data_IF_466937060405
#
_entry.id   IF_466937060405
#
_cell.length_a   1.000
_cell.length_b   1.000
_cell.length_c   1.000
_cell.angle_alpha   90.00
_cell.angle_beta   90.00
_cell.angle_gamma   90.00
#
_symmetry.space_group_name_H-M   'P 1'
#
loop_
_entity.id
_entity.type
_entity.pdbx_description
1 polymer ?
#
# COMPACT_ATOMS: atom_id res chain seq x y z
N UNK A 1 -4.03 -6.33 -12.77
CA UNK A 1 -3.72 -5.73 -11.55
C UNK A 1 -2.73 -6.53 -10.71
N UNK A 2 -1.60 -6.56 -9.77
CA UNK A 2 -0.27 -7.44 -9.24
C UNK A 2 -1.16 -7.60 -8.04
N UNK A 3 -2.08 -9.03 -8.46
CA UNK A 3 -2.42 -9.99 -6.72
C UNK A 3 -1.83 -11.26 -7.43
N UNK A 4 -0.96 -11.48 -6.02
CA UNK A 4 -0.22 -12.36 -5.47
C UNK A 4 0.03 -13.60 -6.99
N UNK A 5 1.24 -13.42 -7.59
CA UNK A 5 1.64 -14.79 -7.79
C UNK A 5 3.15 -14.87 -6.74
N UNK A 6 3.20 -15.82 -6.15
CA UNK A 6 4.06 -16.72 -5.20
C UNK A 6 3.86 -16.82 -3.87
N UNK A 7 3.90 -18.03 -3.53
CA UNK A 7 3.79 -18.63 -1.87
C UNK A 7 4.94 -17.90 -1.06
N UNK A 8 4.71 -16.64 -0.78
CA UNK A 8 5.37 -16.07 0.21
C UNK A 8 4.65 -16.44 2.04
N UNK A 9 5.13 -16.84 2.61
CA UNK A 9 5.10 -16.74 4.09
C UNK A 9 4.15 -15.46 4.37
N UNK A 10 3.72 -14.98 5.77
CA UNK A 10 3.32 -14.31 6.30
C UNK A 10 4.14 -13.06 6.56
N UNK A 11 5.32 -14.03 7.41
CA UNK A 11 6.73 -12.75 7.47
C UNK A 11 7.70 -12.21 6.15
N UNK A 12 7.53 -12.81 5.30
CA UNK A 12 7.93 -12.49 4.05
C UNK A 12 6.91 -11.30 3.31
N UNK A 13 5.71 -11.57 3.24
CA UNK A 13 4.66 -10.55 3.29
C UNK A 13 4.79 -9.43 3.57
N UNK A 14 4.77 -9.57 5.11
CA UNK A 14 5.70 -8.39 5.84
C UNK A 14 6.38 -7.66 5.36
N UNK A 15 7.98 -8.16 5.74
CA UNK A 15 8.77 -7.93 5.00
C UNK A 15 8.83 -7.21 3.64
N UNK A 16 8.39 -7.36 2.56
CA UNK A 16 8.29 -7.23 1.30
C UNK A 16 7.38 -5.81 1.56
N UNK A 17 6.47 -5.46 2.42
CA UNK A 17 5.37 -4.60 2.86
C UNK A 17 4.19 -4.55 1.76
N UNK A 18 4.18 -5.73 1.19
CA UNK A 18 3.03 -6.24 0.07
C UNK A 18 1.89 -6.29 0.83
N UNK A 19 0.97 -6.13 1.37
CA UNK A 19 0.08 -6.33 2.12
C UNK A 19 -1.02 -6.01 1.63
N UNK A 20 -2.63 -6.56 1.70
CA UNK A 20 -3.54 -5.98 1.60
C UNK A 20 -4.95 -6.93 2.40
N UNK A 21 -5.20 -5.93 3.32
CA UNK A 21 -6.35 -7.14 4.09
C UNK A 21 -6.54 -6.53 5.47
N UNK A 22 -6.77 -7.08 6.63
CA UNK A 22 -7.01 -7.20 7.76
C UNK A 22 -5.44 -7.98 8.67
N UNK A 23 -4.84 -6.91 9.68
CA UNK A 23 -3.88 -7.76 9.84
C UNK A 23 -4.43 -7.83 11.82
N UNK A 24 -4.60 -8.98 12.31
CA UNK A 24 -5.07 -9.82 13.99
C UNK A 24 -3.58 -10.07 14.37
N UNK A 25 -3.27 -9.10 15.43
CA UNK A 25 -2.53 -9.27 16.23
C UNK A 25 -3.27 -9.87 17.47
N UNK A 26 -2.55 -11.19 18.30
CA UNK A 26 -2.71 -11.84 18.90
C UNK A 26 -2.22 -12.40 19.84
N UNK A 27 -1.96 -12.90 21.09
CA UNK A 27 -1.67 -14.32 22.24
C UNK A 27 -0.10 -13.46 22.64
N UNK A 28 -0.26 -12.21 23.02
CA UNK A 28 0.69 -11.63 23.45
C UNK A 28 1.95 -10.94 22.67
N UNK A 29 2.96 -10.83 23.17
CA UNK A 29 4.23 -9.91 22.91
C UNK A 29 5.45 -11.57 23.26
N UNK A 30 6.14 -11.65 21.90
CA UNK A 30 7.46 -12.29 22.21
C UNK A 30 8.70 -11.54 22.35
N UNK A 31 10.05 -11.67 23.07
CA UNK A 31 11.29 -11.00 23.20
C UNK A 31 11.40 -12.36 21.76
N UNK A 32 12.40 -11.79 20.95
CA UNK A 32 13.11 -12.12 20.09
C UNK A 32 14.68 -11.50 19.74
N UNK A 33 15.29 -12.43 19.57
CA UNK A 33 16.98 -11.68 19.71
C UNK A 33 17.17 -11.49 18.10
N UNK A 34 17.67 -10.73 17.67
CA UNK A 34 17.86 -10.39 16.59
C UNK A 34 19.74 -9.73 16.27
N UNK A 35 20.28 -10.08 14.88
CA UNK A 35 21.31 -8.89 15.19
C UNK A 35 21.62 -7.60 15.81
N UNK A 36 22.00 -7.20 16.66
CA UNK A 36 22.11 -5.90 17.23
C UNK A 36 20.99 -5.40 18.40
N UNK A 37 20.31 -6.63 18.82
CA UNK A 37 19.33 -6.70 19.95
C UNK A 37 18.56 -7.08 20.55
N UNK A 38 17.85 -6.98 21.39
CA UNK A 38 15.91 -8.04 21.81
C UNK A 38 15.18 -6.84 21.51
N UNK A 39 14.07 -7.83 20.33
CA UNK A 39 13.41 -7.01 19.84
C UNK A 39 11.27 -7.61 19.91
N UNK A 40 10.57 -6.77 20.33
CA UNK A 40 8.96 -7.41 20.60
C UNK A 40 8.51 -7.80 19.37
N UNK A 41 7.89 -8.46 19.47
CA UNK A 41 6.91 -9.54 18.12
C UNK A 41 5.15 -10.06 19.04
N UNK A 42 4.41 -9.63 18.11
CA UNK A 42 3.12 -10.65 18.67
C UNK A 42 3.49 -11.57 18.43
N UNK A 43 2.77 -12.52 19.35
CA UNK A 43 2.84 -14.30 19.27
C UNK A 43 2.29 -14.62 18.34
N UNK A 44 0.93 -13.89 17.92
CA UNK A 44 0.05 -14.51 16.87
C UNK A 44 0.38 -13.55 15.49
N UNK A 45 -0.01 -13.63 14.51
CA UNK A 45 -0.30 -12.50 13.45
C UNK A 45 -0.65 -13.28 12.33
N UNK A 46 -2.17 -13.07 12.61
CA UNK A 46 -3.31 -14.06 11.17
C UNK A 46 -3.64 -12.77 10.04
N UNK A 47 -3.90 -12.95 8.79
CA UNK A 47 -3.81 -11.87 7.75
C UNK A 47 -5.46 -12.18 7.32
N UNK A 48 -6.50 -11.70 7.28
CA UNK A 48 -7.89 -12.22 7.71
C UNK A 48 -8.49 -11.39 6.23
N UNK A 49 -9.51 -11.56 5.91
CA UNK A 49 -10.01 -10.71 4.94
C UNK A 49 -9.47 -10.15 3.38
N UNK A 50 -8.44 -10.85 2.51
CA UNK A 50 -7.47 -10.56 1.70
C UNK A 50 -8.32 -10.13 0.57
N UNK A 51 -9.01 -11.44 0.17
CA UNK A 51 -9.49 -11.53 -1.05
C UNK A 51 -11.13 -10.23 -1.29
N UNK A 52 -11.53 -9.71 0.02
CA UNK A 52 -12.60 -8.62 0.18
C UNK A 52 -11.54 -7.19 0.33
N UNK A 53 -10.88 -7.41 0.79
CA UNK A 53 -9.99 -5.75 0.78
C UNK A 53 -9.27 -5.86 -0.49
N UNK A 54 -9.01 -6.70 -1.00
CA UNK A 54 -8.53 -6.29 -2.61
C UNK A 54 -9.41 -6.15 -3.66
N UNK A 55 -11.13 -6.50 -3.37
CA UNK A 55 -12.01 -6.23 -4.46
C UNK A 55 -12.55 -4.66 -3.93
N UNK A 56 -12.27 -4.15 -2.76
CA UNK A 56 -12.80 -3.06 -1.72
C UNK A 56 -11.48 -2.10 -2.83
N UNK A 57 -10.07 -2.18 -2.66
CA UNK A 57 -9.05 -1.49 -2.86
C UNK A 57 -9.14 -1.25 -4.48
N UNK A 58 -9.21 -2.40 -4.93
CA UNK A 58 -9.38 -2.34 -6.34
C UNK A 58 -10.47 -1.40 -7.28
N UNK A 59 -11.50 -1.52 -6.73
CA UNK A 59 -13.24 -0.81 -6.93
C UNK A 59 -13.00 0.85 -6.51
N UNK A 60 -11.75 1.28 -5.52
CA UNK A 60 -11.79 2.28 -4.85
C UNK A 60 -10.98 2.91 -5.70
N UNK A 61 -10.05 2.40 -5.93
CA UNK A 61 -8.37 3.10 -6.72
C UNK A 61 -9.19 3.49 -8.43
N UNK A 62 -9.98 2.35 -8.77
CA UNK A 62 -10.52 2.54 -10.29
C UNK A 62 -11.36 3.60 -9.88
N UNK A 63 -12.29 4.37 -9.11
CA UNK A 63 -12.98 5.51 -8.76
C UNK A 63 -11.99 6.54 -8.60
N UNK A 64 -11.20 6.73 -7.73
CA UNK A 64 -10.08 7.61 -7.46
C UNK A 64 -9.72 7.90 -8.96
N UNK A 65 -8.81 7.06 -9.42
CA UNK A 65 -8.06 7.63 -10.31
C UNK A 65 -8.83 7.95 -11.44
N UNK A 66 -9.85 7.45 -11.76
CA UNK A 66 -10.97 7.78 -12.72
C UNK A 66 -11.56 8.99 -12.64
N UNK A 67 -11.79 9.51 -11.54
CA UNK A 67 -12.34 10.47 -11.22
C UNK A 67 -11.45 11.69 -11.25
N UNK A 68 -10.20 11.26 -10.83
CA UNK A 68 -9.23 12.14 -11.10
C UNK A 68 -8.77 12.92 -12.19
N UNK A 69 -8.54 11.79 -12.78
CA UNK A 69 -8.66 11.70 -14.91
C UNK A 69 -9.19 12.57 -15.23
N UNK A 70 -10.56 12.06 -14.84
CA UNK A 70 -11.79 12.64 -15.73
C UNK A 70 -11.60 14.40 -15.92
N UNK A 71 -11.23 15.10 -14.61
CA UNK A 71 -11.15 16.29 -14.50
C UNK A 71 -10.38 16.85 -15.70
N UNK A 72 -9.08 16.19 -16.09
CA UNK A 72 -7.73 16.47 -16.92
C UNK A 72 -8.28 15.89 -18.69
N UNK A 73 -9.82 15.91 -18.56
CA UNK A 73 -10.48 15.72 -20.13
C UNK A 73 -9.37 14.00 -20.46
N UNK A 74 -9.28 13.37 -19.30
CA UNK A 74 -8.46 12.18 -19.95
C UNK A 74 -9.07 10.96 -19.67
N UNK A 75 -9.70 10.49 -21.04
CA UNK A 75 -11.09 9.26 -20.73
C UNK A 75 -10.41 8.20 -20.46
N UNK A 76 -10.53 7.26 -18.79
CA UNK A 76 -10.26 6.27 -18.46
C UNK A 76 -10.39 5.22 -19.64
N UNK A 77 -9.40 4.37 -20.46
CA UNK A 77 -9.92 2.91 -20.85
C UNK A 77 -10.21 2.30 -19.65
N UNK A 78 -11.15 1.15 -20.35
CA UNK A 78 -11.09 -0.03 -19.39
C UNK A 78 -10.18 -0.70 -19.04
N UNK A 79 -10.14 -1.15 -17.68
CA UNK A 79 -8.71 -1.78 -16.48
C UNK A 79 -8.24 -2.39 -17.76
N UNK A 80 -6.94 -2.03 -18.60
CA UNK A 80 -5.91 -2.83 -18.72
C UNK A 80 -5.47 -4.42 -17.77
N UNK A 81 -5.96 -5.57 -18.14
CA UNK A 81 -4.87 -6.26 -17.18
C UNK A 81 -3.30 -6.17 -18.01
N UNK A 82 -3.10 -5.35 -16.95
CA UNK A 82 -1.19 -5.31 -17.21
C UNK A 82 -0.46 -6.45 -17.60
N UNK A 83 -0.48 -7.16 -18.56
CA UNK A 83 0.45 -8.27 -18.99
C UNK A 83 1.91 -7.99 -18.94
N UNK A 84 2.46 -8.39 -18.37
CA UNK A 84 4.29 -8.07 -18.36
C UNK A 84 4.49 -6.28 -18.33
N UNK A 85 4.19 -5.92 -17.12
CA UNK A 85 4.42 -5.14 -17.00
C UNK A 85 5.47 -5.15 -15.84
N UNK A 86 7.31 -4.28 -15.77
CA UNK A 86 7.54 -4.75 -14.92
C UNK A 86 7.61 -3.56 -13.55
N UNK A 87 7.86 -3.90 -12.67
CA UNK A 87 7.47 -3.93 -11.17
C UNK A 87 8.56 -2.79 -10.70
N UNK A 88 7.87 -1.43 -10.22
CA UNK A 88 9.17 -0.34 -9.59
C UNK A 88 10.37 -0.92 -9.01
N UNK A 89 11.24 -0.45 -9.24
CA UNK A 89 12.33 -1.22 -8.36
C UNK A 89 12.75 -0.27 -6.64
N UNK A 90 12.56 -1.63 -5.77
CA UNK A 90 13.12 -1.20 -4.57
C UNK A 90 14.27 -0.85 -4.30
N UNK A 91 14.65 0.26 -3.40
CA UNK A 91 15.56 0.65 -2.59
C UNK A 91 15.38 0.74 -1.28
N UNK A 92 15.58 -0.14 -0.43
CA UNK A 92 15.60 0.19 1.32
C UNK A 92 16.76 1.41 1.39
N UNK A 93 15.96 1.95 2.43
CA UNK A 93 16.39 3.27 3.08
C UNK A 93 16.34 3.30 4.31
N UNK A 94 17.23 4.56 5.02
CA UNK A 94 17.48 4.11 6.56
C UNK A 94 16.81 5.63 6.85
N UNK A 95 16.56 6.42 8.42
CA UNK A 95 15.83 7.25 8.70
C UNK A 95 14.32 7.28 8.75
N UNK A 96 13.68 8.18 9.57
CA UNK A 96 12.36 8.48 9.53
C UNK A 96 11.60 8.48 8.37
N UNK A 97 10.52 7.78 8.80
CA UNK A 97 9.62 7.56 7.65
C UNK A 97 8.61 9.27 7.76
N UNK A 98 8.20 9.59 6.04
CA UNK A 98 7.38 10.69 6.51
C UNK A 98 6.17 10.83 7.50
N UNK A 99 5.91 10.17 7.82
CA UNK A 99 4.24 10.16 8.97
C UNK A 99 4.94 9.30 10.03
N UNK A 100 6.17 9.17 10.38
CA UNK A 100 6.58 8.37 11.74
C UNK A 100 6.66 10.21 12.56
N UNK A 101 5.59 9.90 13.06
CA UNK A 101 5.17 10.72 14.21
C UNK A 101 6.14 10.43 15.69
N UNK A 102 6.63 9.48 15.69
CA UNK A 102 7.26 8.62 16.87
C UNK A 102 5.86 7.98 17.92
N UNK A 103 4.88 8.16 17.69
CA UNK A 103 3.51 7.50 18.12
C UNK A 103 2.95 6.53 17.64
N UNK A 104 3.45 5.91 16.57
CA UNK A 104 3.46 4.91 15.43
C UNK A 104 4.64 4.63 15.57
N UNK A 105 5.26 3.56 16.47
CA UNK A 105 6.41 2.53 16.21
C UNK A 105 6.32 1.53 15.31
N UNK A 106 5.96 1.63 13.88
CA UNK A 106 5.99 0.58 13.06
C UNK A 106 7.06 0.84 12.31
N UNK A 107 7.83 -0.41 12.40
CA UNK A 107 9.04 -0.82 11.74
C UNK A 107 8.32 -1.39 10.59
N UNK A 108 7.56 -0.81 9.53
CA UNK A 108 7.45 -1.30 8.22
C UNK A 108 8.67 -1.35 7.58
N UNK A 109 8.94 -2.11 6.53
CA UNK A 109 10.20 -2.13 5.64
C UNK A 109 10.04 -0.78 4.84
N UNK A 110 11.50 -0.04 5.06
CA UNK A 110 11.63 1.13 4.79
C UNK A 110 12.51 1.38 3.24
N UNK A 111 11.41 1.27 2.35
CA UNK A 111 11.53 1.77 1.02
C UNK A 111 11.31 2.92 0.00
N UNK A 112 11.91 2.98 -1.11
CA UNK A 112 11.44 4.01 -1.89
C UNK A 112 11.41 3.16 -3.18
N UNK A 113 10.50 3.58 -3.41
CA UNK A 113 10.20 3.23 -5.22
C UNK A 113 10.83 3.47 -6.35
N UNK A 114 10.95 3.31 -7.31
CA UNK A 114 11.66 4.10 -8.29
C UNK A 114 10.85 3.55 -9.62
N UNK A 115 9.62 4.23 -10.21
CA UNK A 115 9.72 3.82 -11.48
C UNK A 115 10.35 2.90 -12.68
N UNK A 116 10.34 2.03 -13.20
CA UNK A 116 10.81 1.31 -14.18
C UNK A 116 10.12 1.41 -15.94
N UNK A 117 10.78 1.70 -16.63
CA UNK A 117 10.24 1.76 -17.95
C UNK A 117 9.06 0.45 -18.52
N UNK A 118 7.90 0.73 -18.63
CA UNK A 118 7.16 -0.43 -19.15
C UNK A 118 7.84 -1.11 -20.14
N UNK A 119 8.23 -2.64 -20.14
CA UNK A 119 8.55 -3.72 -21.04
C UNK A 119 8.64 -4.81 -20.69
N UNK A 120 7.23 -5.96 -21.35
CA UNK A 120 6.89 -5.20 -23.06
C UNK A 120 5.98 -4.24 -23.23
N UNK A 121 5.71 -3.31 -23.89
CA UNK A 121 4.62 -2.16 -23.85
C UNK A 121 3.11 -2.72 -23.89
N UNK A 122 2.07 -1.93 -22.94
CA UNK A 122 1.17 -2.38 -23.02
C UNK A 122 0.27 -2.70 -24.37
N UNK A 123 -0.81 -3.39 -24.31
CA UNK A 123 -1.63 -3.52 -25.80
C UNK A 123 -2.74 -2.34 -25.42
N UNK A 124 -2.39 -1.43 -25.86
CA UNK A 124 -3.72 0.22 -26.15
C UNK A 124 -4.25 0.20 -27.09
N UNK A 125 -5.13 1.16 -27.26
CA UNK A 125 -5.40 1.28 -28.88
C UNK A 125 -4.68 2.58 -29.04
N UNK A 126 -4.55 2.73 -30.91
CA UNK A 126 -3.86 3.63 -30.95
C UNK A 126 -3.75 4.97 -30.53
N UNK A 127 -4.82 5.08 -30.63
CA UNK A 127 -5.30 6.87 -30.21
C UNK A 127 -5.01 7.11 -28.67
N UNK A 128 -4.41 6.27 -28.33
CA UNK A 128 -4.48 6.01 -26.44
C UNK A 128 -2.82 6.43 -26.51
N UNK A 129 -2.26 7.44 -25.66
CA UNK A 129 -1.10 8.40 -25.96
C UNK A 129 0.04 8.50 -24.67
N UNK A 130 -1.04 7.84 -23.44
CA UNK A 130 -0.18 7.46 -21.97
C UNK A 130 -1.08 6.79 -21.05
N UNK A 131 -0.28 6.25 -20.38
CA UNK A 131 -1.28 4.80 -19.76
C UNK A 131 -0.61 5.47 -18.13
N UNK A 132 -2.23 5.26 -17.23
CA UNK A 132 -1.56 5.66 -15.78
C UNK A 132 -1.65 4.21 -15.15
N UNK A 133 -0.57 3.73 -14.39
CA UNK A 133 -0.30 2.64 -13.41
C UNK A 133 -0.34 2.28 -11.86
N UNK A 134 -1.80 2.60 -11.58
CA UNK A 134 -1.72 2.63 -10.02
C UNK A 134 -1.05 0.77 -9.53
N UNK A 135 -0.80 1.09 -8.43
CA UNK A 135 0.02 -0.01 -7.65
C UNK A 135 -0.50 0.19 -6.01
N UNK A 136 -0.90 -0.77 -5.69
CA UNK A 136 -1.06 -0.74 -4.68
C UNK A 136 0.17 -1.52 -3.65
N UNK A 137 0.97 -0.71 -3.24
CA UNK A 137 2.07 -1.40 -2.75
C UNK A 137 1.30 -2.00 -0.99
N UNK A 138 0.45 -0.96 -0.38
CA UNK A 138 0.15 -2.08 0.86
C UNK A 138 -1.11 -0.89 1.14
N UNK A 139 -2.48 -1.43 1.48
CA UNK A 139 -4.02 -1.55 2.19
C UNK A 139 -4.17 -2.37 2.80
N UNK A 140 -4.29 -1.82 4.37
CA UNK A 140 -4.60 -2.92 5.48
C UNK A 140 -5.07 -1.96 6.77
N UNK A 141 -6.17 -2.64 7.57
CA UNK A 141 -6.24 -2.65 9.03
C UNK A 141 -5.45 -3.12 9.76
N UNK A 142 -5.41 -2.78 11.35
CA UNK A 142 -5.13 -3.46 11.73
C UNK A 142 -5.62 -3.21 13.39
N UNK A 143 -5.43 -4.30 14.65
CA UNK A 143 -6.42 -4.73 15.56
C UNK A 143 -5.17 -3.77 16.29
N UNK A 144 -4.28 -3.31 16.56
CA UNK A 144 -2.82 -2.57 17.23
C UNK A 144 -2.34 -4.20 18.26
N UNK A 145 -0.97 -3.93 18.55
CA UNK A 145 -0.26 -5.15 18.50
C UNK A 145 1.20 -4.47 18.89
N UNK A 146 2.49 -5.90 18.23
CA UNK A 146 3.53 -5.81 17.96
C UNK A 146 4.18 -6.42 16.68
N UNK A 147 4.07 -5.22 15.92
CA UNK A 147 4.44 -5.44 14.58
C UNK A 147 6.66 -5.80 14.60
N UNK A 148 6.58 -7.12 13.47
CA UNK A 148 8.27 -7.26 13.54
C UNK A 148 9.04 -5.85 13.63
N UNK A 149 10.13 -5.89 14.69
CA UNK A 149 11.31 -4.93 15.20
C UNK A 149 10.38 -3.82 15.97
N UNK A 150 9.39 -3.59 16.81
CA UNK A 150 8.95 -2.70 17.41
C UNK A 150 10.20 -2.74 18.76
N UNK A 151 9.80 -1.61 19.21
CA UNK A 151 10.32 -1.99 21.07
C UNK A 151 8.79 -1.18 21.81
N UNK A 152 7.65 -0.77 21.05
CA UNK A 152 6.57 -0.27 21.77
C UNK A 152 5.82 -0.73 20.70
N UNK A 153 4.40 -1.10 21.41
CA UNK A 153 3.26 -1.67 20.69
C UNK A 153 2.99 -0.50 19.86
N UNK A 154 2.04 -0.81 18.82
CA UNK A 154 1.04 -0.05 18.00
C UNK A 154 -0.51 -0.09 18.65
N UNK A 155 -1.10 1.60 18.34
CA UNK A 155 -2.62 1.62 18.22
C UNK A 155 -2.88 1.01 17.15
N UNK A 156 -4.26 0.50 17.10
CA UNK A 156 -5.35 0.01 16.19
C UNK A 156 -5.37 1.35 14.89
N UNK A 157 -5.50 0.58 13.75
CA UNK A 157 -5.25 1.71 12.53
C UNK A 157 -5.83 0.88 11.38
N UNK A 158 -5.52 2.09 10.12
CA UNK A 158 -5.38 1.56 8.84
C UNK A 158 -4.43 2.19 8.08
N UNK A 159 -3.64 1.65 7.08
CA UNK A 159 -2.76 2.44 5.76
C UNK A 159 -2.78 2.44 4.49
N UNK A 160 -2.90 2.72 3.76
CA UNK A 160 -2.49 2.82 2.58
C UNK A 160 -1.79 3.57 1.75
N UNK A 161 -0.63 2.78 1.09
CA UNK A 161 0.11 3.09 0.00
C UNK A 161 -0.12 2.99 -1.31
N UNK A 162 -0.24 4.20 -2.54
CA UNK A 162 -0.24 3.64 -3.36
C UNK A 162 0.74 4.80 -4.36
N UNK A 163 1.76 3.80 -5.69
CA UNK A 163 2.54 3.95 -5.85
C UNK A 163 1.95 4.39 -7.38
N UNK A 164 1.63 5.56 -7.97
CA UNK A 164 1.49 5.69 -9.51
C UNK A 164 2.56 5.84 -11.00
N UNK A 165 2.71 5.09 -12.27
CA UNK A 165 3.19 5.74 -12.97
C UNK A 165 2.29 6.08 -14.11
N UNK A 166 2.66 7.23 -14.93
CA UNK A 166 2.11 7.92 -16.05
C UNK A 166 3.10 7.53 -17.27
N UNK A 167 2.89 6.35 -17.83
CA UNK A 167 4.10 5.75 -18.77
C UNK A 167 3.32 6.56 -20.63
N UNK A 168 4.39 6.63 -21.41
CA UNK A 168 4.03 7.00 -22.61
C UNK A 168 3.64 5.58 -23.48
N UNK A 169 2.47 5.60 -23.94
CA UNK A 169 1.70 4.21 -24.35
C UNK A 169 2.70 3.48 -25.65
N UNK A 170 3.53 4.46 -26.46
CA UNK A 170 4.42 4.08 -27.47
C UNK A 170 5.66 3.69 -27.55
N UNK A 171 6.45 4.22 -26.30
CA UNK A 171 7.17 4.03 -25.91
C UNK A 171 7.67 3.23 -24.83
N UNK A 172 6.63 3.03 -24.14
CA UNK A 172 6.72 2.60 -22.02
C UNK A 172 7.52 3.73 -21.49
N UNK A 173 8.10 4.75 -21.58
CA UNK A 173 8.95 5.45 -20.95
C UNK A 173 7.94 6.16 -19.87
N UNK A 174 8.55 6.28 -18.47
CA UNK A 174 7.82 6.93 -17.55
C UNK A 174 8.00 8.69 -17.78
N UNK A 175 6.90 9.11 -17.92
CA UNK A 175 6.25 10.45 -18.39
C UNK A 175 6.52 10.81 -16.98
N UNK A 176 6.11 10.50 -15.94
CA UNK A 176 5.91 10.93 -14.57
C UNK A 176 5.05 9.86 -13.39
N UNK A 177 5.34 10.02 -11.99
CA UNK A 177 5.27 9.15 -11.12
C UNK A 177 4.99 9.67 -9.83
N UNK A 178 4.08 9.43 -8.83
CA UNK A 178 4.01 9.72 -7.69
C UNK A 178 3.77 8.41 -6.39
N UNK A 179 4.38 8.53 -5.13
CA UNK A 179 4.35 8.01 -3.98
C UNK A 179 3.16 8.22 -3.38
N UNK A 180 2.05 8.03 -2.51
CA UNK A 180 1.71 8.65 -1.33
C UNK A 180 1.20 7.39 -0.29
N UNK A 181 1.07 8.28 0.60
CA UNK A 181 1.34 7.19 1.58
C UNK A 181 -0.10 8.24 2.43
N UNK A 182 -0.53 7.71 3.20
CA UNK A 182 -1.88 7.67 4.49
C UNK A 182 -2.10 6.29 5.13
N UNK A 183 -2.28 7.21 6.70
CA UNK A 183 -2.48 6.39 7.68
C UNK A 183 -3.20 6.91 8.78
N UNK A 184 -4.37 6.41 9.41
CA UNK A 184 -4.99 6.46 10.52
C UNK A 184 -4.87 5.54 11.74
N UNK A 185 -4.58 6.74 12.65
CA UNK A 185 -4.33 5.33 13.83
C UNK A 185 -5.08 6.60 15.16
N UNK A 186 -5.87 5.85 15.90
CA UNK A 186 -6.12 6.01 17.09
C UNK A 186 -5.78 5.82 18.40
N UNK A 187 -5.18 7.21 18.99
CA UNK A 187 -4.17 6.39 20.44
C UNK A 187 -5.32 5.66 21.32
N UNK A 188 -4.42 4.73 22.28
CA UNK A 188 -5.09 4.13 23.13
C UNK A 188 -6.06 2.76 22.58
N UNK A 189 -6.57 3.11 21.81
CA UNK A 189 -7.83 2.29 21.35
C UNK A 189 -6.65 0.81 20.49
N UNK A 190 -7.14 -0.14 21.17
CA UNK A 190 -6.37 -2.09 20.87
C UNK A 190 -7.93 -2.79 21.09
N UNK A 191 -8.11 -3.47 20.12
CA UNK A 191 -8.57 -4.51 19.71
C UNK A 191 -9.92 -3.49 19.59
N UNK A 192 -9.83 -3.11 17.72
CA UNK A 192 -11.09 -2.23 17.65
C UNK A 192 -12.55 -3.71 17.27
N UNK A 193 -13.28 -3.08 17.50
CA UNK A 193 -14.96 -3.99 16.57
C UNK A 193 -14.74 -3.31 15.12
N UNK A 194 -15.62 -4.00 14.26
CA UNK A 194 -15.48 -4.50 12.59
C UNK A 194 -15.69 -3.02 12.82
N UNK A 195 -16.40 -1.96 13.22
CA UNK A 195 -16.92 -0.16 12.90
C UNK A 195 -15.91 0.18 12.51
N UNK A 196 -15.14 -0.06 13.92
CA UNK A 196 -14.19 1.17 13.82
C UNK A 196 -12.47 0.87 12.84
N UNK A 197 -12.71 -0.35 12.19
CA UNK A 197 -11.52 -0.66 11.67
C UNK A 197 -11.92 -0.24 9.82
N UNK A 198 -13.83 -0.14 9.84
CA UNK A 198 -13.79 -0.06 8.43
C UNK A 198 -13.83 2.06 8.63
N UNK A 199 -13.85 2.39 9.69
CA UNK A 199 -14.23 3.92 10.18
C UNK A 199 -12.37 4.68 9.61
N UNK A 200 -11.47 3.83 9.89
CA UNK A 200 -10.03 3.72 9.80
C UNK A 200 -9.64 4.00 8.48
N UNK A 201 -10.27 2.60 7.54
CA UNK A 201 -10.25 2.63 6.14
C UNK A 201 -10.84 3.90 5.05
N UNK A 202 -12.39 4.21 5.28
CA UNK A 202 -12.95 5.34 5.55
C UNK A 202 -11.61 6.34 5.17
N UNK A 203 -11.16 6.90 6.55
CA UNK A 203 -10.26 8.22 6.92
C UNK A 203 -9.01 8.02 5.88
N UNK A 204 -8.32 6.66 5.79
CA UNK A 204 -7.29 6.89 4.70
C UNK A 204 -7.35 6.54 2.88
N UNK A 205 -8.77 6.08 2.60
CA UNK A 205 -9.64 6.48 1.51
C UNK A 205 -10.04 7.67 1.43
N UNK A 206 -10.30 8.25 2.27
CA UNK A 206 -10.62 9.62 2.18
C UNK A 206 -9.29 10.81 1.75
N UNK A 207 -8.26 10.33 2.66
CA UNK A 207 -7.40 10.69 2.56
C UNK A 207 -6.08 11.09 1.18
N UNK A 208 -6.40 9.51 0.82
CA UNK A 208 -5.82 9.37 -0.33
C UNK A 208 -6.45 10.02 -1.95
N UNK A 209 -7.91 9.92 -1.51
CA UNK A 209 -8.12 10.03 -2.47
C UNK A 209 -8.14 11.59 -3.05
N UNK A 210 -8.00 12.68 -1.75
CA UNK A 210 -7.52 14.44 -1.71
C UNK A 210 -6.04 14.37 -2.17
N UNK A 211 -5.24 13.32 -1.81
CA UNK A 211 -3.83 13.46 -2.17
C UNK A 211 -3.86 13.27 -3.88
N UNK A 212 -4.52 11.78 -4.55
CA UNK A 212 -3.91 11.36 -5.82
C UNK A 212 -4.90 12.75 -6.86
N UNK A 213 -5.96 13.10 -5.77
CA UNK A 213 -6.42 14.48 -6.77
C UNK A 213 -5.58 15.78 -7.01
N UNK A 214 -4.55 16.02 -6.05
CA UNK A 214 -3.74 16.98 -5.97
C UNK A 214 -2.57 16.41 -6.74
N UNK A 215 -1.97 15.17 -7.06
CA UNK A 215 -0.40 15.11 -7.39
C UNK A 215 -0.89 14.48 -8.67
N UNK A 216 -2.07 13.96 -9.16
CA UNK A 216 -2.22 13.61 -10.59
C UNK A 216 -2.08 15.17 -11.82
N UNK A 217 -1.61 14.80 -12.86
CA UNK A 217 -1.41 16.44 -13.63
C UNK A 217 -2.75 16.33 -14.49
#
# INVERSE_FOLDING_TARGET
>A
MLWRDVQQSPDQVFEDGVYVGNIRFSGGFIVVEVDGGMQNRSSNIDFEREESYATQIRSYTDQVFGSALSRHHVVPLEALEPTGWTLPSRRPFRGTDKLDDGHDNQNLPRFTLTPTAWTPLPEVPANVQAVVAPIIVHYYSHNGGWFYGQRFGSTAGARLRVFWTLFDAQTGAVLSWGDIQTKETLHGLYSPNSAQVEDFLISVEEQMSREVSRRLP
#
